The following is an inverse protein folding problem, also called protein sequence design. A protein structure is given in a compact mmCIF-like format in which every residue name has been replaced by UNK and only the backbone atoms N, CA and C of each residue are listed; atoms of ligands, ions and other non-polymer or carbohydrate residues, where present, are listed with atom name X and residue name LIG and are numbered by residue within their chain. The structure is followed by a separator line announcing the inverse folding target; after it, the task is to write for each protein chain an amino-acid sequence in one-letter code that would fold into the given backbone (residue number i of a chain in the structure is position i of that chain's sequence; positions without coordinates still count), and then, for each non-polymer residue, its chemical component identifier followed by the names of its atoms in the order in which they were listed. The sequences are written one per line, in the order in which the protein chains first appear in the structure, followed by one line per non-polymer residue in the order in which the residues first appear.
data_IF_123274770069
#
_entry.id   IF_123274770069
#
_cell.length_a   1.000
_cell.length_b   1.000
_cell.length_c   1.000
_cell.angle_alpha   90.00
_cell.angle_beta   90.00
_cell.angle_gamma   90.00
#
_symmetry.space_group_name_H-M   'P 1'
#
loop_
_entity.id
_entity.type
_entity.pdbx_description
1 polymer ?
#
# COMPACT_ATOMS: atom_id res chain seq x y z
N UNK A 1 20.35 -0.93 18.97
CA UNK A 1 19.95 -0.63 17.67
C UNK A 1 20.10 0.58 17.01
N UNK A 2 20.73 0.73 16.12
CA UNK A 2 21.40 2.22 15.38
C UNK A 2 20.03 2.50 14.68
N UNK A 3 20.22 4.10 14.80
CA UNK A 3 19.17 4.81 14.70
C UNK A 3 18.35 5.03 13.29
N UNK A 4 19.22 4.79 12.32
CA UNK A 4 18.99 4.49 10.91
C UNK A 4 17.56 3.27 11.29
N UNK A 5 17.61 2.18 11.99
CA UNK A 5 16.75 1.14 11.55
C UNK A 5 15.50 1.47 12.32
N UNK A 6 15.62 2.18 13.60
CA UNK A 6 14.37 2.68 14.00
C UNK A 6 13.94 3.92 13.43
N UNK A 7 13.99 4.41 12.61
CA UNK A 7 13.50 4.98 11.78
C UNK A 7 12.90 4.69 10.64
N UNK A 8 13.53 3.85 9.89
CA UNK A 8 12.40 2.89 8.91
C UNK A 8 11.35 2.15 9.66
N UNK A 9 11.86 1.76 10.41
CA UNK A 9 10.36 0.50 11.32
C UNK A 9 9.20 1.56 11.82
N UNK A 10 9.75 2.49 12.16
CA UNK A 10 8.42 4.06 12.45
C UNK A 10 7.81 4.30 10.86
N UNK A 11 8.41 4.56 10.15
CA UNK A 11 7.95 4.50 8.54
C UNK A 11 7.35 3.33 8.09
N UNK A 12 7.42 2.56 8.25
CA UNK A 12 6.98 0.82 8.12
C UNK A 12 5.37 0.78 8.59
N UNK A 13 5.76 1.14 10.10
CA UNK A 13 4.21 0.97 10.75
C UNK A 13 3.30 1.66 10.75
N UNK A 14 4.03 3.09 10.23
CA UNK A 14 2.97 4.26 9.72
C UNK A 14 1.88 4.24 8.71
N UNK A 15 2.71 3.70 7.54
CA UNK A 15 2.22 2.99 6.45
C UNK A 15 1.03 1.86 6.39
N UNK A 16 1.25 1.27 7.45
CA UNK A 16 0.29 0.19 7.66
C UNK A 16 -0.51 0.82 8.20
N UNK A 17 -0.99 1.75 8.59
CA UNK A 17 -2.21 2.23 9.69
C UNK A 17 -3.00 2.94 8.78
N UNK A 18 -3.93 3.58 9.09
CA UNK A 18 -5.36 3.51 8.59
C UNK A 18 -4.97 5.45 7.66
N UNK A 19 -4.23 6.09 9.12
CA UNK A 19 -4.21 7.55 8.31
C UNK A 19 -3.17 7.02 7.44
N UNK A 20 -1.94 5.98 7.51
CA UNK A 20 -0.75 6.27 6.60
C UNK A 20 -1.50 5.37 5.27
N UNK A 21 -1.91 4.71 5.28
CA UNK A 21 -2.58 4.22 3.79
C UNK A 21 -3.76 5.28 3.24
N UNK A 22 -4.67 6.05 3.49
CA UNK A 22 -5.45 6.71 3.37
C UNK A 22 -4.03 8.40 2.42
N UNK A 23 -3.31 8.75 3.25
CA UNK A 23 -2.51 9.83 2.91
C UNK A 23 -1.60 9.24 1.97
N UNK A 24 -1.44 7.53 1.66
CA UNK A 24 -0.36 7.15 1.00
C UNK A 24 -1.28 7.07 -0.65
N UNK A 25 -2.92 6.46 -0.76
CA UNK A 25 -3.52 6.86 -1.72
C UNK A 25 -4.03 8.28 -1.87
N UNK A 26 -4.19 9.34 -1.38
CA UNK A 26 -3.99 10.21 -1.76
C UNK A 26 -2.69 10.87 -2.19
N UNK A 27 -1.44 10.17 -2.25
CA UNK A 27 -0.22 11.10 -2.82
C UNK A 27 -0.26 9.67 -3.97
N UNK A 28 -0.78 8.62 -3.77
CA UNK A 28 -0.47 7.72 -5.37
C UNK A 28 -1.22 7.48 -6.69
N UNK A 29 -2.30 7.99 -6.03
CA UNK A 29 -4.00 7.29 -6.98
C UNK A 29 -4.20 8.77 -6.97
N UNK A 30 -4.38 9.96 -6.42
CA UNK A 30 -5.03 10.99 -6.55
C UNK A 30 -4.52 12.22 -6.58
N UNK A 31 -3.04 12.22 -6.84
CA UNK A 31 -1.97 13.38 -7.09
C UNK A 31 -1.87 13.87 -6.23
N UNK A 32 -2.02 13.97 -4.58
CA UNK A 32 -1.62 14.78 -3.97
C UNK A 32 -0.30 14.71 -3.78
N UNK A 33 -0.04 15.69 -3.59
CA UNK A 33 1.57 16.80 -3.71
C UNK A 33 1.95 17.17 -2.23
N UNK A 34 2.86 16.37 -1.67
CA UNK A 34 3.72 16.48 -0.63
C UNK A 34 4.63 18.03 -0.64
N UNK A 35 4.64 18.29 -1.66
CA UNK A 35 5.83 19.34 -2.04
C UNK A 35 5.55 20.14 -3.01
N UNK A 36 5.56 21.36 -3.23
CA UNK A 36 5.31 22.28 -4.81
C UNK A 36 6.49 21.85 -5.65
N UNK A 37 7.58 21.24 -5.22
CA UNK A 37 9.00 20.57 -6.39
C UNK A 37 9.61 19.07 -5.44
N UNK A 38 9.53 18.76 -6.42
CA UNK A 38 10.46 17.23 -5.76
C UNK A 38 11.62 17.70 -4.85
N UNK A 39 12.04 18.69 -4.95
CA UNK A 39 13.51 19.39 -4.44
C UNK A 39 13.67 19.94 -2.51
N UNK A 40 11.52 20.03 -2.78
CA UNK A 40 11.17 20.28 -1.68
C UNK A 40 11.04 19.07 -0.41
N UNK A 41 10.91 18.05 -0.79
CA UNK A 41 10.58 16.71 -0.31
C UNK A 41 11.66 17.04 0.60
N UNK A 42 11.20 16.77 2.35
CA UNK A 42 12.01 15.98 3.55
C UNK A 42 12.24 14.87 3.49
N UNK A 43 13.21 14.41 3.95
CA UNK A 43 13.95 12.89 4.17
C UNK A 43 12.58 11.73 4.46
N UNK A 44 11.54 12.71 5.03
CA UNK A 44 10.69 11.59 6.19
C UNK A 44 9.99 11.85 4.90
N UNK A 45 9.21 12.63 4.22
CA UNK A 45 8.03 12.55 3.18
C UNK A 45 8.83 11.30 2.21
N UNK A 46 10.01 11.39 1.52
CA UNK A 46 10.65 10.62 1.12
C UNK A 46 10.55 9.09 1.43
N UNK A 47 10.99 8.57 2.28
CA UNK A 47 11.02 7.60 3.19
C UNK A 47 9.57 7.15 3.00
N UNK A 48 8.60 8.33 3.67
CA UNK A 48 6.66 7.59 3.01
C UNK A 48 6.69 6.78 2.14
N UNK A 49 7.02 8.01 0.90
CA UNK A 49 6.71 7.51 -0.32
C UNK A 49 7.30 6.13 -0.84
N UNK A 50 8.58 5.92 -0.32
CA UNK A 50 9.08 4.50 -0.69
C UNK A 50 8.54 3.39 0.15
N UNK A 51 8.44 3.48 1.07
CA UNK A 51 7.64 2.52 2.26
C UNK A 51 6.24 2.57 1.41
N UNK A 52 5.53 3.57 1.45
CA UNK A 52 4.34 3.32 1.06
C UNK A 52 3.83 2.73 -0.42
N UNK A 53 5.02 2.91 -1.49
CA UNK A 53 4.76 2.42 -2.62
C UNK A 53 5.63 0.47 -2.68
N UNK A 54 6.04 0.50 -1.81
CA UNK A 54 6.53 -0.92 -1.40
C UNK A 54 5.44 -1.69 -0.83
N UNK A 55 4.65 -1.18 0.06
CA UNK A 55 3.33 -1.95 0.78
C UNK A 55 2.54 -2.21 -0.59
N UNK A 56 1.98 -1.48 -1.18
CA UNK A 56 1.55 -1.31 -2.22
C UNK A 56 1.73 -2.51 -3.07
N UNK A 57 2.73 -2.25 -3.76
CA UNK A 57 3.72 -3.64 -4.31
C UNK A 57 3.25 -5.02 -3.62
N UNK A 58 3.73 -5.14 -2.86
CA UNK A 58 3.36 -6.04 -1.69
C UNK A 58 1.98 -6.56 -2.07
N UNK A 59 0.93 -5.35 -1.97
CA UNK A 59 -0.43 -6.19 -1.56
C UNK A 59 -1.08 -6.19 -3.05
N UNK A 60 -0.50 -5.67 -4.33
CA UNK A 60 -0.75 -5.83 -5.64
C UNK A 60 -0.02 -7.32 -5.83
N UNK A 61 0.69 -8.11 -5.20
CA UNK A 61 1.61 -9.47 -5.68
C UNK A 61 0.94 -10.34 -4.53
N UNK A 62 0.08 -9.97 -3.50
CA UNK A 62 -0.84 -11.11 -2.86
C UNK A 62 -1.83 -11.07 -3.69
N UNK A 63 -3.17 -9.98 -4.14
CA UNK A 63 -3.61 -10.29 -4.86
C UNK A 63 -3.89 -10.74 -6.01
N UNK A 64 -2.57 -11.00 -6.65
CA UNK A 64 -2.64 -11.57 -8.12
C UNK A 64 -2.18 -13.29 -7.38
N UNK A 65 -1.91 -13.24 -6.29
CA UNK A 65 -1.64 -14.78 -5.37
C UNK A 65 -3.11 -15.46 -5.34
N UNK A 66 -4.14 -14.70 -4.39
CA UNK A 66 -5.29 -14.83 -4.45
C UNK A 66 -5.98 -15.25 -5.39
N UNK A 67 -6.03 -14.40 -6.44
CA UNK A 67 -6.58 -15.00 -7.83
C UNK A 67 -6.18 -15.78 -8.34
N UNK A 68 -5.25 -16.85 -8.17
CA UNK A 68 -4.95 -17.82 -8.23
C UNK A 68 -5.45 -19.16 -7.97
N UNK A 69 -5.97 -18.80 -6.31
CA UNK A 69 -7.00 -20.06 -5.96
C UNK A 69 -8.14 -19.60 -5.40
N UNK A 70 -8.93 -18.61 -6.44
CA UNK A 70 -10.80 -18.76 -5.82
C UNK A 70 -11.48 -19.82 -6.54
N UNK A 71 -11.81 -20.54 -5.12
CA UNK A 71 -12.95 -21.13 -5.36
C UNK A 71 -14.08 -20.61 -5.98
N UNK A 72 -14.67 -20.68 -7.35
CA UNK A 72 -15.48 -20.53 -8.12
C UNK A 72 -16.79 -21.27 -7.72
N UNK A 73 -17.71 -20.60 -6.84
CA UNK A 73 -18.91 -21.87 -6.41
C UNK A 73 -19.81 -21.34 -7.24
N UNK A 74 -19.80 -22.25 -8.05
CA UNK A 74 -20.67 -22.20 -9.49
C UNK A 74 -22.13 -22.73 -8.31
N UNK A 75 -23.22 -22.06 -8.54
CA UNK A 75 -24.29 -22.03 -7.66
C UNK A 75 -25.15 -22.88 -9.01
N UNK A 76 -24.77 -24.16 -9.64
CA UNK A 76 -26.01 -24.38 -10.37
C UNK A 76 -27.54 -24.58 -10.43
N UNK A 77 -28.28 -23.94 -10.19
CA UNK A 77 -29.41 -23.71 -10.36
C UNK A 77 -30.22 -25.26 -11.34
N UNK A 78 -30.10 -26.40 -9.84
CA UNK A 78 -30.66 -27.74 -11.20
C UNK A 78 -32.17 -27.72 -10.83
N UNK A 79 -32.61 -26.98 -11.54
CA UNK A 79 -34.06 -26.24 -12.35
C UNK A 79 -34.34 -28.25 -12.32
N UNK A 80 -34.99 -28.88 -12.14
CA UNK A 80 -35.57 -30.01 -12.67
C UNK A 80 -37.06 -29.69 -13.79
N UNK A 81 -37.13 -30.01 -14.29
CA UNK A 81 -38.70 -30.47 -14.94
C UNK A 81 -37.95 -30.80 -16.45
#
# INVERSE_FOLDING_TARGET
MPRKLKKKLEVESFVRSQEGQELATLCLDCGYKLAESPRDLTRDQILFLIAALAFRAEQLAQAKLSTQGITRINISEGGEE
#
